data_IF_986429557951
#
_entry.id   IF_986429557951
#
_cell.length_a   1.000
_cell.length_b   1.000
_cell.length_c   1.000
_cell.angle_alpha   90.00
_cell.angle_beta   90.00
_cell.angle_gamma   90.00
#
_symmetry.space_group_name_H-M   'P 1'
#
loop_
_entity.id
_entity.type
_entity.pdbx_description
1 polymer ?
#
# COMPACT_ATOMS: atom_id res chain seq x y z
N UNK A 1 -18.24 8.98 -0.48
CA UNK A 1 -17.89 7.49 -0.77
C UNK A 1 -16.59 7.42 -0.54
N UNK A 2 -16.88 6.10 0.18
CA UNK A 2 -15.60 5.76 0.58
C UNK A 2 -13.85 5.44 -0.61
N UNK A 3 -13.33 6.24 0.88
CA UNK A 3 -11.71 6.65 -0.24
C UNK A 3 -11.14 5.08 -0.07
N UNK A 4 -11.26 4.67 -1.69
CA UNK A 4 -10.19 3.00 -1.79
C UNK A 4 -9.19 3.96 -2.25
N UNK A 5 -8.28 3.99 -0.98
CA UNK A 5 -7.27 4.39 -1.34
C UNK A 5 -5.74 2.88 -0.65
N UNK A 6 -5.45 2.36 -1.38
CA UNK A 6 -4.26 1.76 -1.41
C UNK A 6 -3.28 2.03 -1.25
N UNK A 7 -2.84 2.86 -0.31
CA UNK A 7 -2.01 3.51 0.10
C UNK A 7 -1.15 3.34 1.44
N UNK A 8 -0.16 2.58 1.72
CA UNK A 8 0.31 2.66 2.47
C UNK A 8 0.74 3.78 3.52
N UNK A 9 0.27 3.68 4.98
CA UNK A 9 -0.11 4.56 5.95
C UNK A 9 1.12 4.79 6.52
N UNK A 10 1.78 3.32 7.05
CA UNK A 10 2.24 3.07 8.02
C UNK A 10 3.08 1.62 7.61
N UNK A 11 4.28 1.82 8.37
CA UNK A 11 4.77 0.39 8.06
C UNK A 11 5.57 0.07 9.84
N UNK A 12 5.21 -1.33 10.30
CA UNK A 12 5.49 -1.76 11.72
C UNK A 12 7.10 -1.90 11.53
N UNK A 13 7.51 -1.25 12.86
CA UNK A 13 9.09 -1.08 13.07
C UNK A 13 9.23 -2.95 13.07
N UNK A 14 10.60 -2.82 13.10
CA UNK A 14 11.05 -4.42 12.79
C UNK A 14 10.16 -5.41 11.60
N UNK A 15 8.93 -4.87 10.98
CA UNK A 15 8.79 -6.39 10.40
C UNK A 15 9.03 -6.08 9.14
N UNK A 16 8.71 -7.15 8.36
CA UNK A 16 9.11 -7.78 6.88
C UNK A 16 9.56 -6.54 5.70
N UNK A 17 8.20 -5.62 5.81
CA UNK A 17 7.83 -4.34 5.08
C UNK A 17 8.65 -3.41 5.33
N UNK A 18 9.16 -3.06 6.80
CA UNK A 18 10.25 -2.09 7.30
C UNK A 18 11.46 -2.53 6.91
N UNK A 19 11.59 -3.73 6.78
CA UNK A 19 13.52 -3.72 6.19
C UNK A 19 13.27 -3.78 4.79
N UNK A 20 12.27 -3.96 3.91
CA UNK A 20 12.35 -3.82 2.42
C UNK A 20 12.44 -2.02 1.80
N UNK A 21 12.14 -2.59 0.89
CA UNK A 21 12.36 -0.65 -0.32
C UNK A 21 10.60 -0.17 -0.24
N UNK A 22 10.18 -0.84 0.60
CA UNK A 22 8.44 -0.44 0.52
C UNK A 22 8.56 0.74 1.25
N UNK A 23 7.75 2.08 1.09
CA UNK A 23 7.53 3.52 2.10
C UNK A 23 6.45 3.90 2.45
N UNK A 24 5.78 4.49 3.61
CA UNK A 24 4.53 5.31 3.48
C UNK A 24 4.36 6.44 2.65
N UNK A 25 3.26 6.45 1.98
CA UNK A 25 2.95 7.35 0.98
C UNK A 25 2.74 6.85 -0.28
N UNK A 26 3.44 5.58 -0.59
CA UNK A 26 3.55 4.61 -1.95
C UNK A 26 2.39 4.09 -2.13
N UNK A 27 1.59 3.52 -2.85
CA UNK A 27 0.35 3.40 -3.81
C UNK A 27 0.67 1.96 -4.03
N UNK A 28 -0.20 1.15 -3.75
CA UNK A 28 0.17 -0.16 -4.24
C UNK A 28 -1.35 -0.37 -5.18
N UNK A 29 -0.37 -1.06 -6.13
CA UNK A 29 -0.84 -1.63 -7.57
C UNK A 29 -1.03 -3.26 -7.68
N UNK A 30 -0.11 -4.17 -7.63
CA UNK A 30 -0.63 -5.52 -7.41
C UNK A 30 0.25 -6.11 -6.03
N UNK A 31 -0.04 -7.39 -5.90
CA UNK A 31 0.57 -8.18 -4.64
C UNK A 31 0.25 -9.94 -5.53
N UNK A 32 1.75 -10.13 -5.39
CA UNK A 32 2.27 -11.70 -6.18
C UNK A 32 1.79 -11.44 -7.40
N UNK A 33 1.52 -10.07 -8.70
CA UNK A 33 1.46 -10.36 -9.79
C UNK A 33 -0.42 -9.80 -10.39
N UNK A 34 -1.28 -9.95 -9.01
CA UNK A 34 -2.79 -9.92 -9.00
C UNK A 34 -3.24 -7.94 -9.07
N UNK A 35 -3.84 -7.59 -10.15
CA UNK A 35 -4.30 -6.12 -9.95
C UNK A 35 -4.96 -6.19 -8.71
N UNK A 36 -5.27 -4.96 -8.08
CA UNK A 36 -5.89 -4.67 -6.89
C UNK A 36 -7.13 -3.85 -7.20
N UNK A 37 -7.05 -3.08 -8.71
CA UNK A 37 -8.28 -2.27 -9.53
C UNK A 37 -9.57 -2.85 -8.67
N UNK A 38 -10.20 -1.86 -8.64
CA UNK A 38 -12.06 -2.73 -8.21
C UNK A 38 -12.17 -3.35 -7.24
N UNK A 39 -10.73 -3.69 -6.13
CA UNK A 39 -11.14 -4.83 -4.81
C UNK A 39 -11.00 -2.95 -3.89
N UNK A 40 -12.12 -3.26 -2.81
CA UNK A 40 -12.22 -3.06 -1.35
C UNK A 40 -10.45 -2.98 -0.75
N UNK A 41 -10.74 -1.82 0.11
CA UNK A 41 -9.41 -2.15 1.63
C UNK A 41 -9.64 -3.93 2.02
N UNK A 42 -10.38 -3.62 2.15
CA UNK A 42 -10.94 -5.37 2.48
C UNK A 42 -9.81 -6.27 2.07
N UNK A 43 -10.84 -6.48 0.66
CA UNK A 43 -10.63 -7.10 0.07
C UNK A 43 -8.87 -7.31 -0.79
N UNK A 44 -8.68 -5.88 -0.23
CA UNK A 44 -6.95 -6.11 -0.55
C UNK A 44 -5.96 -6.66 0.87
N UNK A 45 -6.77 -6.64 1.86
CA UNK A 45 -6.12 -7.06 3.02
C UNK A 45 -6.29 -8.79 2.88
N UNK A 46 -7.46 -9.22 2.79
CA UNK A 46 -7.46 -10.37 2.46
C UNK A 46 -6.63 -11.23 1.68
N UNK A 47 -6.39 -10.67 0.42
CA UNK A 47 -5.50 -11.05 -0.07
C UNK A 47 -3.61 -11.35 -0.14
N UNK A 48 -3.63 -10.34 0.71
CA UNK A 48 -2.15 -9.86 1.31
C UNK A 48 -2.23 -11.26 2.24
N UNK A 49 -2.84 -11.17 3.39
CA UNK A 49 -2.89 -12.25 4.09
C UNK A 49 -3.20 -13.70 3.53
N UNK A 50 -3.55 -14.14 2.76
CA UNK A 50 -3.45 -15.00 1.64
C UNK A 50 -2.17 -15.36 0.93
N UNK A 51 -1.59 -14.38 0.57
CA UNK A 51 -0.09 -14.40 0.00
C UNK A 51 0.45 -14.51 1.49
N UNK A 52 0.73 -14.64 2.32
CA UNK A 52 1.44 -14.36 3.55
C UNK A 52 1.36 -15.33 4.23
N UNK A 53 0.09 -16.54 4.08
CA UNK A 53 -0.25 -17.85 4.72
C UNK A 53 0.63 -18.88 3.34
N UNK A 54 0.67 -18.82 2.61
CA UNK A 54 1.25 -19.32 1.66
C UNK A 54 2.82 -19.89 2.21
N UNK A 55 3.25 -21.08 2.61
CA UNK A 55 3.85 -21.04 2.42
C UNK A 55 5.14 -21.73 0.81
N UNK A 56 4.15 -22.02 0.31
CA UNK A 56 5.15 -22.36 -1.21
C UNK A 56 6.03 -21.41 -1.88
N UNK A 57 6.22 -20.13 -0.91
CA UNK A 57 6.84 -18.73 -1.26
C UNK A 57 7.25 -18.25 -0.29
N UNK A 58 8.86 -18.07 0.17
CA UNK A 58 9.36 -17.48 1.18
C UNK A 58 9.16 -15.49 1.55
N UNK A 59 8.87 -14.86 -0.05
CA UNK A 59 8.52 -13.59 0.32
C UNK A 59 7.05 -13.24 -0.72
N UNK A 60 6.13 -11.90 -0.51
CA UNK A 60 5.10 -11.58 -1.24
C UNK A 60 5.84 -10.33 -2.12
N UNK A 61 5.29 -10.16 -3.41
CA UNK A 61 6.13 -9.28 -4.27
C UNK A 61 4.68 -8.18 -4.27
N UNK A 62 5.29 -6.80 -4.38
CA UNK A 62 4.41 -5.77 -4.50
C UNK A 62 4.84 -5.10 -5.11
N UNK A 63 3.86 -4.64 -6.27
CA UNK A 63 4.55 -3.01 -6.87
C UNK A 63 3.84 -2.03 -6.42
N UNK A 64 4.61 -1.36 -7.19
CA UNK A 64 4.13 0.22 -6.12
C UNK A 64 4.24 1.14 -6.55
N UNK A 65 3.64 2.55 -6.73
CA UNK A 65 4.12 4.06 -7.56
C UNK A 65 4.26 4.70 -6.22
N UNK A 66 5.37 5.43 -6.30
CA UNK A 66 5.17 6.44 -5.42
C UNK A 66 3.90 7.76 -5.98
N UNK A 67 3.27 7.68 -4.76
CA UNK A 67 2.23 9.23 -5.10
C UNK A 67 2.84 10.20 -4.89
N UNK A 68 2.79 11.55 -6.04
CA UNK A 68 2.70 12.76 -5.96
C UNK A 68 2.21 13.34 -4.46
N UNK A 69 3.55 13.71 -4.09
CA UNK A 69 2.65 14.74 -2.71
C UNK A 69 2.49 15.90 -3.30
N UNK A 70 1.12 15.88 -3.30
CA UNK A 70 1.10 17.45 -3.97
C UNK A 70 -1.17 17.62 -3.93
N UNK A 71 -1.74 17.25 -2.69
CA UNK A 71 -3.05 17.97 -2.97
C UNK A 71 -3.29 18.29 -1.69
N UNK A 72 -2.77 17.54 -0.23
CA UNK A 72 -3.25 18.01 0.94
C UNK A 72 -2.23 19.21 1.89
N UNK A 73 -1.31 19.26 1.39
CA UNK A 73 -0.44 20.17 1.99
C UNK A 73 -0.74 21.62 1.02
N UNK A 74 -1.15 21.96 -0.12
CA UNK A 74 -0.89 23.09 -0.93
C UNK A 74 -2.62 24.22 -0.72
N UNK A 75 -3.08 23.67 -0.02
CA UNK A 75 -4.92 23.78 0.26
C UNK A 75 -4.80 24.87 1.39
N UNK A 76 -3.98 24.58 2.85
CA UNK A 76 -3.96 24.73 3.82
C UNK A 76 -2.76 25.87 4.18
N UNK A 77 -2.04 26.12 3.56
CA UNK A 77 -0.86 26.98 4.30
C UNK A 77 -0.61 27.92 2.82
N UNK A 78 -1.49 28.50 2.25
CA UNK A 78 -1.53 30.04 1.94
C UNK A 78 -2.94 30.87 2.13
N UNK A 79 -3.27 31.14 3.40
CA UNK A 79 -3.89 32.11 3.52
C UNK A 79 -3.22 32.61 5.21
N UNK A 80 -2.69 33.69 4.93
CA UNK A 80 -2.25 34.63 6.16
C UNK A 80 -0.67 35.31 5.53
#
# INVERSE_FOLDING_TARGET
MPMNNKRITFLQPDGSAFHSNLRAGQVLLTVDGKKLDGLTHEEIARLILDCYVDMTKSQIEFLVVEAKQNYYYFNTHQSI
#
